data_IF_113711513815
#
_entry.id   IF_113711513815
#
_cell.length_a   1.000
_cell.length_b   1.000
_cell.length_c   1.000
_cell.angle_alpha   90.00
_cell.angle_beta   90.00
_cell.angle_gamma   90.00
#
_symmetry.space_group_name_H-M   'P 1'
#
loop_
_entity.id
_entity.type
_entity.pdbx_description
1 polymer ?
2 non-polymer ?
3 non-polymer ?
4 water ?
#
# COMPACT_ATOMS: atom_id res chain seq x y z
N UNK A 1 0.34 11.14 -14.54
CA UNK A 1 0.37 11.02 -13.04
C UNK A 1 -1.02 10.75 -12.49
N UNK A 2 -1.17 9.74 -11.63
CA UNK A 2 -2.45 9.25 -11.04
C UNK A 2 -2.62 9.86 -9.64
N UNK A 3 -3.81 10.36 -9.32
CA UNK A 3 -4.21 10.74 -7.93
C UNK A 3 -4.86 9.50 -7.30
N UNK A 4 -4.33 9.02 -6.18
CA UNK A 4 -4.78 7.73 -5.57
C UNK A 4 -5.84 8.02 -4.51
N UNK A 5 -6.73 7.06 -4.21
CA UNK A 5 -7.59 7.19 -3.04
C UNK A 5 -6.82 7.20 -1.70
N UNK A 6 -7.31 8.00 -0.78
CA UNK A 6 -6.67 8.28 0.55
C UNK A 6 -7.51 7.64 1.65
N UNK A 7 -6.84 6.86 2.49
CA UNK A 7 -7.42 6.20 3.67
C UNK A 7 -7.79 7.26 4.70
N UNK A 8 -8.92 7.09 5.38
CA UNK A 8 -9.37 8.03 6.44
C UNK A 8 -9.31 7.36 7.80
N UNK A 9 -9.16 8.15 8.85
CA UNK A 9 -9.15 7.70 10.26
C UNK A 9 -10.33 6.76 10.47
N UNK A 10 -10.13 5.63 11.14
CA UNK A 10 -11.14 4.56 11.24
C UNK A 10 -10.74 3.35 10.43
N UNK A 11 -9.96 3.56 9.36
CA UNK A 11 -9.46 2.48 8.47
C UNK A 11 -8.17 1.88 9.06
N UNK A 12 -8.15 0.56 9.15
CA UNK A 12 -7.12 -0.20 9.90
C UNK A 12 -5.74 -0.09 9.22
N UNK A 13 -5.68 0.14 7.90
CA UNK A 13 -4.39 0.32 7.15
C UNK A 13 -3.53 1.39 7.85
N UNK A 14 -4.18 2.42 8.41
CA UNK A 14 -3.55 3.61 9.04
C UNK A 14 -2.89 3.25 10.38
N UNK A 15 -3.27 2.13 10.99
CA UNK A 15 -2.74 1.66 12.29
C UNK A 15 -1.67 0.56 12.17
N UNK A 16 -1.27 0.08 10.99
CA UNK A 16 -0.21 -0.96 10.91
C UNK A 16 1.18 -0.33 10.99
N UNK A 17 2.18 -1.18 11.18
CA UNK A 17 3.59 -0.79 10.95
C UNK A 17 3.91 -1.18 9.53
N UNK A 18 4.20 -0.21 8.69
CA UNK A 18 4.54 -0.42 7.26
C UNK A 18 5.85 -1.21 7.12
N UNK A 19 5.94 -1.98 6.07
CA UNK A 19 7.02 -2.95 5.80
C UNK A 19 8.11 -2.21 5.03
N UNK A 20 9.40 -2.45 5.34
CA UNK A 20 10.48 -1.83 4.59
C UNK A 20 10.43 -2.20 3.10
N UNK A 21 10.92 -1.29 2.29
CA UNK A 21 11.18 -1.48 0.85
C UNK A 21 12.40 -2.40 0.71
N UNK A 22 12.32 -3.45 -0.10
CA UNK A 22 13.45 -4.40 -0.26
C UNK A 22 14.45 -3.83 -1.28
N UNK A 23 15.70 -4.28 -1.21
CA UNK A 23 16.80 -3.82 -2.08
C UNK A 23 16.44 -3.96 -3.58
N UNK A 24 15.78 -5.03 -4.00
CA UNK A 24 15.51 -5.27 -5.44
C UNK A 24 14.44 -4.28 -5.94
N UNK A 25 13.72 -3.57 -5.05
CA UNK A 25 12.74 -2.54 -5.48
C UNK A 25 13.46 -1.22 -5.78
N UNK A 26 14.68 -1.03 -5.28
CA UNK A 26 15.42 0.25 -5.43
C UNK A 26 15.79 0.43 -6.92
N UNK A 27 15.66 1.64 -7.44
CA UNK A 27 16.07 2.01 -8.82
C UNK A 27 15.14 1.29 -9.82
N UNK A 28 13.88 1.02 -9.45
CA UNK A 28 12.92 0.26 -10.30
C UNK A 28 11.83 1.20 -10.83
N UNK A 29 11.25 0.90 -12.00
CA UNK A 29 10.06 1.64 -12.51
C UNK A 29 8.92 1.47 -11.50
N UNK A 30 8.83 0.32 -10.86
CA UNK A 30 7.83 0.09 -9.78
C UNK A 30 7.92 1.22 -8.74
N UNK A 31 9.10 1.50 -8.19
CA UNK A 31 9.27 2.47 -7.07
C UNK A 31 9.09 3.92 -7.56
N UNK A 32 9.57 4.22 -8.76
CA UNK A 32 9.37 5.52 -9.42
C UNK A 32 7.88 5.80 -9.59
N UNK A 33 7.10 4.82 -10.05
CA UNK A 33 5.66 5.04 -10.33
C UNK A 33 4.93 5.21 -8.99
N UNK A 34 5.31 4.46 -7.96
CA UNK A 34 4.68 4.58 -6.62
C UNK A 34 4.90 5.99 -6.10
N UNK A 35 6.13 6.50 -6.19
CA UNK A 35 6.53 7.83 -5.69
C UNK A 35 5.77 8.90 -6.46
N UNK A 36 5.67 8.71 -7.78
CA UNK A 36 4.99 9.66 -8.70
C UNK A 36 3.50 9.77 -8.33
N UNK A 37 2.83 8.64 -8.11
CA UNK A 37 1.39 8.59 -7.75
C UNK A 37 1.18 9.19 -6.34
N UNK A 38 2.05 8.89 -5.38
CA UNK A 38 2.01 9.55 -4.05
C UNK A 38 2.15 11.07 -4.19
N UNK A 39 3.13 11.51 -4.98
CA UNK A 39 3.41 12.95 -5.22
C UNK A 39 2.17 13.64 -5.80
N UNK A 40 1.57 13.08 -6.86
CA UNK A 40 0.36 13.63 -7.52
C UNK A 40 -0.78 13.66 -6.50
N UNK A 41 -0.88 12.64 -5.65
CA UNK A 41 -1.94 12.61 -4.60
C UNK A 41 -1.71 13.78 -3.63
N UNK A 42 -0.49 13.95 -3.12
CA UNK A 42 -0.22 15.01 -2.13
C UNK A 42 -0.58 16.38 -2.77
N UNK A 43 -0.12 16.68 -3.98
CA UNK A 43 -0.41 17.98 -4.65
C UNK A 43 -1.92 18.18 -4.83
N UNK A 44 -2.66 17.16 -5.29
CA UNK A 44 -4.13 17.24 -5.54
C UNK A 44 -4.85 17.67 -4.26
N UNK A 45 -4.33 17.31 -3.09
CA UNK A 45 -4.98 17.63 -1.79
C UNK A 45 -4.31 18.85 -1.16
N UNK A 46 -3.40 19.52 -1.85
CA UNK A 46 -2.67 20.68 -1.29
C UNK A 46 -1.88 20.28 -0.04
N UNK A 47 -1.31 19.07 -0.03
CA UNK A 47 -0.54 18.60 1.13
C UNK A 47 0.90 19.06 1.10
N UNK A 48 1.62 18.93 2.21
CA UNK A 48 3.08 19.21 2.27
C UNK A 48 3.88 17.93 2.58
N UNK A 49 3.17 16.82 2.66
CA UNK A 49 3.79 15.50 2.87
C UNK A 49 2.77 14.40 2.65
N UNK A 50 3.23 13.17 2.54
CA UNK A 50 2.35 12.00 2.40
C UNK A 50 3.15 10.77 2.77
N UNK A 51 2.50 9.72 3.27
CA UNK A 51 3.12 8.44 3.62
C UNK A 51 2.36 7.35 2.86
N UNK A 52 3.03 6.33 2.35
CA UNK A 52 2.41 5.29 1.50
C UNK A 52 1.19 4.64 2.16
N UNK A 53 1.13 4.41 3.49
CA UNK A 53 -0.08 3.84 4.11
C UNK A 53 -1.39 4.57 3.81
N UNK A 54 -1.31 5.88 3.72
CA UNK A 54 -2.42 6.82 3.42
C UNK A 54 -3.04 6.53 2.06
N UNK A 55 -2.31 5.88 1.15
CA UNK A 55 -2.86 5.43 -0.16
C UNK A 55 -2.92 3.90 -0.23
N UNK A 56 -3.03 3.24 0.91
CA UNK A 56 -3.30 1.78 1.08
C UNK A 56 -2.08 0.94 0.73
N UNK A 57 -0.91 1.57 0.75
CA UNK A 57 0.38 0.87 0.50
C UNK A 57 1.15 0.77 1.81
N UNK A 58 1.18 -0.42 2.41
CA UNK A 58 1.85 -0.62 3.71
C UNK A 58 3.36 -0.75 3.54
N UNK A 59 4.00 0.29 2.97
CA UNK A 59 5.45 0.33 2.70
C UNK A 59 6.06 1.60 3.25
N UNK A 60 7.37 1.54 3.56
CA UNK A 60 8.10 2.64 4.25
C UNK A 60 8.61 3.65 3.23
N UNK A 61 7.69 4.39 2.64
CA UNK A 61 8.00 5.44 1.64
C UNK A 61 7.22 6.65 2.09
N UNK A 62 7.88 7.81 2.22
CA UNK A 62 7.24 9.12 2.55
C UNK A 62 7.75 10.18 1.58
N UNK A 63 6.96 11.23 1.43
CA UNK A 63 7.36 12.50 0.76
C UNK A 63 7.21 13.61 1.78
N UNK A 64 8.22 14.48 1.83
CA UNK A 64 8.25 15.70 2.65
C UNK A 64 8.50 16.87 1.69
N UNK A 65 7.58 17.82 1.69
CA UNK A 65 7.73 19.13 1.04
C UNK A 65 7.63 20.17 2.16
N UNK A 66 7.68 21.44 1.84
CA UNK A 66 7.42 22.51 2.83
C UNK A 66 6.87 23.68 2.02
N UNK A 67 5.99 24.50 2.60
CA UNK A 67 5.69 25.84 2.04
C UNK A 67 5.36 26.80 3.18
N UNK A 68 5.60 28.12 3.04
CA UNK A 68 5.26 29.08 4.09
C UNK A 68 3.74 29.17 4.16
N UNK A 69 3.21 29.43 5.36
CA UNK A 69 1.76 29.51 5.66
C UNK A 69 1.59 30.47 6.83
N UNK A 70 0.33 30.76 7.26
CA UNK A 70 0.08 31.47 8.52
C UNK A 70 0.98 31.05 9.69
N UNK A 71 0.96 29.76 10.06
CA UNK A 71 1.59 29.24 11.31
C UNK A 71 3.14 29.30 11.21
N UNK A 72 3.72 29.24 10.01
CA UNK A 72 5.20 29.27 9.79
C UNK A 72 5.51 30.08 8.53
N UNK A 73 5.47 31.43 8.59
CA UNK A 73 5.75 32.25 7.40
C UNK A 73 7.22 32.19 6.93
N UNK A 74 8.19 31.80 7.77
CA UNK A 74 9.63 31.63 7.39
C UNK A 74 9.96 30.15 7.11
N UNK A 75 8.96 29.27 7.05
CA UNK A 75 9.07 27.91 6.49
C UNK A 75 9.55 28.03 5.04
N UNK A 76 10.51 27.19 4.61
CA UNK A 76 10.97 27.24 3.23
C UNK A 76 9.86 26.78 2.27
N UNK A 77 9.97 27.20 1.03
CA UNK A 77 9.34 26.52 -0.13
C UNK A 77 10.32 25.42 -0.55
N UNK A 78 9.90 24.17 -0.49
CA UNK A 78 10.81 23.00 -0.64
C UNK A 78 10.09 21.98 -1.52
N UNK A 79 10.67 21.61 -2.65
CA UNK A 79 10.01 20.60 -3.53
C UNK A 79 10.09 19.25 -2.80
N UNK A 80 9.25 18.32 -3.22
CA UNK A 80 9.11 16.97 -2.64
C UNK A 80 10.49 16.29 -2.53
N UNK A 81 10.83 15.84 -1.34
CA UNK A 81 11.92 14.83 -1.11
C UNK A 81 11.23 13.48 -0.88
N UNK A 82 11.52 12.50 -1.75
CA UNK A 82 11.06 11.10 -1.54
C UNK A 82 12.05 10.37 -0.63
N UNK A 83 11.57 9.78 0.45
CA UNK A 83 12.45 9.12 1.45
C UNK A 83 12.00 7.67 1.57
N UNK A 84 12.91 6.75 1.21
CA UNK A 84 12.66 5.31 1.28
C UNK A 84 13.32 4.80 2.57
N UNK A 85 12.58 4.01 3.35
CA UNK A 85 13.10 3.42 4.62
C UNK A 85 13.74 4.51 5.48
N UNK A 86 13.03 5.63 5.72
CA UNK A 86 13.55 6.72 6.54
C UNK A 86 13.69 6.25 7.99
N UNK A 87 14.73 6.70 8.68
CA UNK A 87 15.00 6.37 10.09
C UNK A 87 15.35 7.67 10.76
N UNK A 88 14.60 8.06 11.79
CA UNK A 88 15.04 9.20 12.62
C UNK A 88 16.10 8.67 13.59
N UNK A 89 17.33 9.18 13.49
CA UNK A 89 18.52 8.76 14.28
C UNK A 89 18.52 9.55 15.59
N UNK A 90 17.98 10.76 15.58
CA UNK A 90 18.09 11.70 16.71
C UNK A 90 16.99 12.73 16.66
N UNK A 91 16.30 12.90 17.79
CA UNK A 91 15.31 13.95 18.06
C UNK A 91 15.98 14.98 18.98
N UNK A 92 15.96 16.27 18.63
CA UNK A 92 16.45 17.35 19.52
C UNK A 92 15.68 17.30 20.86
N UNK A 93 16.33 17.74 21.93
CA UNK A 93 15.68 17.97 23.25
C UNK A 93 14.72 19.16 23.12
N UNK A 94 15.09 20.18 22.35
CA UNK A 94 14.21 21.37 22.17
C UNK A 94 12.96 20.91 21.42
N UNK A 95 11.82 21.29 21.98
CA UNK A 95 10.47 20.82 21.62
C UNK A 95 9.65 22.07 21.38
N UNK A 96 8.86 22.12 20.32
CA UNK A 96 7.94 23.27 20.11
C UNK A 96 6.63 22.72 19.57
N UNK A 97 5.57 23.44 19.89
CA UNK A 97 4.21 23.11 19.46
C UNK A 97 4.02 23.74 18.08
N UNK A 98 3.33 23.03 17.18
CA UNK A 98 2.98 23.60 15.89
C UNK A 98 1.71 23.00 15.33
N UNK A 99 1.03 23.80 14.50
CA UNK A 99 -0.24 23.46 13.84
C UNK A 99 0.02 22.32 12.83
N UNK A 100 -0.77 21.26 12.92
CA UNK A 100 -0.69 20.12 11.98
C UNK A 100 -2.09 19.87 11.44
N UNK A 101 -2.14 19.39 10.21
CA UNK A 101 -3.31 18.73 9.63
C UNK A 101 -2.90 17.37 9.11
N UNK A 102 -3.85 16.64 8.56
CA UNK A 102 -3.62 15.30 7.96
C UNK A 102 -4.61 15.06 6.82
N UNK A 103 -4.13 14.55 5.69
CA UNK A 103 -5.01 14.12 4.58
C UNK A 103 -5.97 13.02 5.07
N UNK A 104 -5.57 12.24 6.08
CA UNK A 104 -6.37 11.09 6.58
C UNK A 104 -7.33 11.57 7.68
N UNK A 105 -7.24 12.83 8.08
CA UNK A 105 -8.12 13.40 9.15
C UNK A 105 -8.54 14.78 8.64
N UNK A 106 -9.26 14.86 7.51
CA UNK A 106 -9.47 16.14 6.82
C UNK A 106 -10.29 17.19 7.61
N UNK A 107 -11.03 16.71 8.63
CA UNK A 107 -12.00 17.44 9.49
C UNK A 107 -11.30 18.32 10.55
N UNK A 108 -10.07 18.00 10.97
CA UNK A 108 -9.48 18.52 12.23
C UNK A 108 -8.06 19.00 11.97
N UNK A 109 -7.69 20.10 12.62
CA UNK A 109 -6.29 20.57 12.73
C UNK A 109 -5.97 20.70 14.21
N UNK A 110 -4.71 20.63 14.58
CA UNK A 110 -4.34 20.68 16.00
C UNK A 110 -2.90 21.12 16.21
N UNK A 111 -2.61 21.48 17.45
CA UNK A 111 -1.26 21.76 17.96
C UNK A 111 -0.65 20.45 18.42
N UNK A 112 0.56 20.15 17.92
CA UNK A 112 1.33 18.95 18.32
C UNK A 112 2.71 19.42 18.74
N UNK A 113 3.18 18.88 19.87
CA UNK A 113 4.59 18.99 20.33
C UNK A 113 5.46 18.12 19.43
N UNK A 114 6.47 18.70 18.79
CA UNK A 114 7.44 17.96 17.94
C UNK A 114 8.86 18.40 18.31
N UNK A 115 9.83 17.54 18.09
CA UNK A 115 11.26 17.91 18.13
C UNK A 115 11.47 19.05 17.12
N UNK A 116 12.17 20.10 17.54
CA UNK A 116 12.47 21.26 16.68
C UNK A 116 13.42 20.80 15.57
N UNK A 117 14.23 19.76 15.80
CA UNK A 117 15.22 19.30 14.81
C UNK A 117 15.32 17.78 14.89
N UNK A 118 15.43 17.11 13.74
CA UNK A 118 15.58 15.62 13.68
C UNK A 118 16.70 15.29 12.70
N UNK A 119 17.51 14.31 13.02
CA UNK A 119 18.51 13.78 12.09
C UNK A 119 17.89 12.55 11.45
N UNK A 120 17.83 12.53 10.11
CA UNK A 120 17.12 11.45 9.37
C UNK A 120 18.04 10.84 8.32
N UNK A 121 18.07 9.52 8.29
CA UNK A 121 18.82 8.77 7.27
C UNK A 121 17.76 8.05 6.45
N UNK A 122 17.93 8.05 5.13
CA UNK A 122 16.97 7.46 4.18
C UNK A 122 17.68 7.11 2.89
N UNK A 123 16.97 6.37 2.05
CA UNK A 123 17.41 6.03 0.69
C UNK A 123 16.64 6.90 -0.30
N UNK A 124 17.32 7.38 -1.34
CA UNK A 124 16.64 7.99 -2.50
C UNK A 124 15.93 6.85 -3.25
N UNK A 125 15.16 7.21 -4.29
CA UNK A 125 14.48 6.20 -5.15
C UNK A 125 15.54 5.33 -5.84
N UNK A 126 16.73 5.89 -6.10
CA UNK A 126 17.86 5.19 -6.76
C UNK A 126 18.59 4.28 -5.76
N UNK A 127 18.33 4.42 -4.46
CA UNK A 127 19.00 3.58 -3.47
C UNK A 127 20.24 4.24 -2.90
N UNK A 128 20.39 5.54 -3.07
CA UNK A 128 21.54 6.26 -2.50
C UNK A 128 21.19 6.63 -1.05
N UNK A 129 22.12 6.40 -0.15
CA UNK A 129 21.99 6.70 1.28
C UNK A 129 22.25 8.18 1.54
N UNK A 130 21.34 8.82 2.26
CA UNK A 130 21.42 10.28 2.59
C UNK A 130 21.18 10.43 4.09
N UNK A 131 21.90 11.35 4.74
CA UNK A 131 21.62 11.77 6.12
C UNK A 131 21.50 13.29 6.15
N UNK A 132 20.38 13.80 6.65
CA UNK A 132 20.05 15.24 6.63
C UNK A 132 19.54 15.62 8.02
N UNK A 133 19.75 16.87 8.46
CA UNK A 133 19.00 17.37 9.64
C UNK A 133 17.88 18.29 9.13
N UNK A 134 16.66 18.02 9.55
CA UNK A 134 15.47 18.89 9.29
C UNK A 134 15.27 19.76 10.53
N UNK A 135 14.84 21.01 10.32
CA UNK A 135 14.51 22.01 11.36
C UNK A 135 13.11 22.53 11.10
N UNK A 136 12.38 22.90 12.16
CA UNK A 136 11.16 23.69 12.00
C UNK A 136 10.07 22.90 11.29
N UNK A 137 9.33 23.54 10.37
CA UNK A 137 8.10 22.97 9.80
C UNK A 137 8.41 21.63 9.13
N UNK A 138 9.44 21.56 8.28
CA UNK A 138 9.91 20.32 7.67
C UNK A 138 10.27 19.19 8.68
N UNK A 139 10.89 19.51 9.81
CA UNK A 139 11.08 18.57 10.95
C UNK A 139 9.73 17.98 11.42
N UNK A 140 8.74 18.86 11.59
CA UNK A 140 7.36 18.50 11.99
C UNK A 140 6.77 17.55 10.95
N UNK A 141 6.96 17.84 9.67
CA UNK A 141 6.34 17.04 8.58
C UNK A 141 7.01 15.66 8.61
N UNK A 142 8.32 15.59 8.80
CA UNK A 142 9.07 14.31 8.78
C UNK A 142 8.56 13.46 9.94
N UNK A 143 8.46 14.06 11.13
CA UNK A 143 7.94 13.34 12.31
C UNK A 143 6.52 12.82 12.06
N UNK A 144 5.62 13.62 11.50
CA UNK A 144 4.21 13.27 11.17
C UNK A 144 4.18 12.05 10.21
N UNK A 145 5.02 12.08 9.17
CA UNK A 145 5.06 11.03 8.13
C UNK A 145 5.63 9.72 8.69
N UNK A 146 6.72 9.77 9.45
CA UNK A 146 7.26 8.55 10.12
C UNK A 146 6.20 8.00 11.09
N UNK A 147 5.48 8.86 11.82
CA UNK A 147 4.34 8.37 12.66
C UNK A 147 3.38 7.55 11.77
N UNK A 148 3.07 7.96 10.53
CA UNK A 148 2.15 7.22 9.62
C UNK A 148 2.70 5.81 9.34
N UNK A 149 4.01 5.69 9.19
CA UNK A 149 4.71 4.41 8.89
C UNK A 149 4.62 3.48 10.10
N UNK A 150 4.39 4.04 11.30
CA UNK A 150 4.37 3.34 12.60
C UNK A 150 2.95 3.27 13.14
N UNK A 151 1.96 3.59 12.32
CA UNK A 151 0.55 3.37 12.67
C UNK A 151 0.04 4.40 13.65
N UNK A 152 0.54 5.65 13.62
CA UNK A 152 0.19 6.74 14.56
C UNK A 152 -0.38 7.94 13.80
N UNK A 153 -1.55 8.43 14.24
CA UNK A 153 -2.17 9.69 13.71
C UNK A 153 -1.90 10.84 14.67
N UNK A 154 -1.81 12.07 14.15
CA UNK A 154 -1.38 13.24 14.97
C UNK A 154 -2.34 13.49 16.14
N UNK A 155 -3.61 13.11 16.00
CA UNK A 155 -4.68 13.33 17.03
C UNK A 155 -4.33 12.52 18.27
N UNK A 156 -3.60 11.41 18.12
CA UNK A 156 -3.17 10.58 19.27
C UNK A 156 -2.10 11.32 20.06
N UNK A 157 -1.46 12.37 19.50
CA UNK A 157 -0.36 13.12 20.16
C UNK A 157 -0.84 14.44 20.75
N UNK A 158 -2.13 14.71 20.69
CA UNK A 158 -2.70 15.93 21.36
C UNK A 158 -3.24 15.48 22.72
N UNK B 1 11.80 -7.02 -14.09
CA UNK B 1 10.57 -6.86 -13.22
C UNK B 1 10.89 -7.11 -11.75
N UNK B 2 10.24 -6.36 -10.86
CA UNK B 2 10.48 -6.41 -9.39
C UNK B 2 9.70 -7.57 -8.77
N UNK B 3 10.37 -8.34 -7.94
CA UNK B 3 9.76 -9.34 -7.03
C UNK B 3 9.51 -8.64 -5.69
N UNK B 4 8.26 -8.57 -5.21
CA UNK B 4 7.91 -7.80 -4.01
C UNK B 4 8.04 -8.70 -2.79
N UNK B 5 8.45 -8.17 -1.63
CA UNK B 5 8.37 -8.96 -0.40
C UNK B 5 6.90 -9.36 -0.11
N UNK B 6 6.74 -10.52 0.50
CA UNK B 6 5.43 -11.18 0.70
C UNK B 6 5.12 -11.19 2.19
N UNK B 7 3.93 -10.74 2.55
CA UNK B 7 3.44 -10.77 3.94
C UNK B 7 3.18 -12.22 4.35
N UNK B 8 3.59 -12.60 5.57
CA UNK B 8 3.28 -13.93 6.16
C UNK B 8 2.12 -13.87 7.15
N UNK B 9 1.41 -14.98 7.31
CA UNK B 9 0.43 -15.17 8.41
C UNK B 9 0.96 -14.59 9.72
N UNK B 10 0.14 -13.83 10.41
CA UNK B 10 0.58 -13.09 11.61
C UNK B 10 0.70 -11.62 11.32
N UNK B 11 0.88 -11.23 10.05
CA UNK B 11 0.92 -9.78 9.67
C UNK B 11 -0.52 -9.27 9.54
N UNK B 12 -0.81 -8.16 10.18
CA UNK B 12 -2.14 -7.51 10.23
C UNK B 12 -2.63 -7.23 8.80
N UNK B 13 -1.73 -6.94 7.83
CA UNK B 13 -2.14 -6.53 6.44
C UNK B 13 -3.05 -7.58 5.80
N UNK B 14 -2.80 -8.86 6.08
CA UNK B 14 -3.52 -10.04 5.50
C UNK B 14 -4.94 -10.12 6.07
N UNK B 15 -5.26 -9.36 7.12
CA UNK B 15 -6.55 -9.48 7.86
C UNK B 15 -7.47 -8.29 7.56
N UNK B 16 -7.11 -7.39 6.64
CA UNK B 16 -7.96 -6.21 6.34
C UNK B 16 -8.93 -6.53 5.19
N UNK B 17 -9.89 -5.65 5.00
CA UNK B 17 -10.72 -5.61 3.77
C UNK B 17 -9.99 -4.67 2.83
N UNK B 18 -9.41 -5.20 1.76
CA UNK B 18 -8.70 -4.36 0.80
C UNK B 18 -9.67 -3.35 0.19
N UNK B 19 -9.15 -2.17 -0.13
CA UNK B 19 -9.90 -1.07 -0.77
C UNK B 19 -10.03 -1.30 -2.26
N UNK B 20 -11.20 -0.99 -2.88
CA UNK B 20 -11.35 -1.06 -4.32
C UNK B 20 -10.34 -0.12 -5.00
N UNK B 21 -9.87 -0.51 -6.16
CA UNK B 21 -9.11 0.38 -7.07
C UNK B 21 -10.05 1.49 -7.58
N UNK B 22 -9.57 2.74 -7.61
CA UNK B 22 -10.37 3.93 -8.03
C UNK B 22 -10.34 4.08 -9.57
N UNK B 23 -11.31 4.78 -10.14
CA UNK B 23 -11.36 5.05 -11.59
C UNK B 23 -10.05 5.74 -12.01
N UNK B 24 -9.49 6.61 -11.17
CA UNK B 24 -8.23 7.36 -11.45
C UNK B 24 -7.12 6.40 -11.85
N UNK B 25 -7.07 5.22 -11.23
CA UNK B 25 -5.93 4.29 -11.37
C UNK B 25 -6.07 3.46 -12.65
N UNK B 26 -7.27 3.30 -13.17
CA UNK B 26 -7.48 2.46 -14.38
C UNK B 26 -6.70 3.03 -15.58
N UNK B 27 -6.03 2.16 -16.32
CA UNK B 27 -5.28 2.52 -17.56
C UNK B 27 -4.07 3.42 -17.21
N UNK B 28 -3.52 3.27 -16.01
CA UNK B 28 -2.40 4.11 -15.53
C UNK B 28 -1.12 3.29 -15.58
N UNK B 29 0.01 3.97 -15.76
CA UNK B 29 1.35 3.38 -15.58
C UNK B 29 1.44 2.76 -14.18
N UNK B 30 0.87 3.42 -13.18
CA UNK B 30 0.91 2.92 -11.78
C UNK B 30 0.32 1.50 -11.75
N UNK B 31 -0.83 1.31 -12.38
CA UNK B 31 -1.61 0.05 -12.20
C UNK B 31 -0.94 -1.05 -13.01
N UNK B 32 -0.42 -0.77 -14.20
CA UNK B 32 0.37 -1.76 -15.00
C UNK B 32 1.62 -2.22 -14.22
N UNK B 33 2.34 -1.28 -13.61
CA UNK B 33 3.58 -1.59 -12.86
C UNK B 33 3.21 -2.43 -11.63
N UNK B 34 2.12 -2.09 -10.93
CA UNK B 34 1.60 -2.95 -9.81
C UNK B 34 1.32 -4.36 -10.34
N UNK B 35 0.59 -4.54 -11.43
CA UNK B 35 0.25 -5.86 -11.99
C UNK B 35 1.52 -6.62 -12.36
N UNK B 36 2.52 -5.95 -12.96
CA UNK B 36 3.79 -6.60 -13.41
C UNK B 36 4.57 -7.11 -12.19
N UNK B 37 4.66 -6.30 -11.14
CA UNK B 37 5.41 -6.67 -9.93
C UNK B 37 4.69 -7.86 -9.28
N UNK B 38 3.37 -7.78 -9.13
CA UNK B 38 2.60 -8.92 -8.59
C UNK B 38 2.86 -10.17 -9.46
N UNK B 39 2.84 -10.02 -10.77
CA UNK B 39 3.04 -11.17 -11.69
C UNK B 39 4.44 -11.77 -11.46
N UNK B 40 5.47 -10.92 -11.39
CA UNK B 40 6.87 -11.38 -11.23
C UNK B 40 7.01 -12.11 -9.90
N UNK B 41 6.40 -11.57 -8.83
CA UNK B 41 6.43 -12.15 -7.46
C UNK B 41 5.80 -13.55 -7.49
N UNK B 42 4.63 -13.65 -8.12
CA UNK B 42 3.92 -14.95 -8.27
C UNK B 42 4.84 -16.00 -8.94
N UNK B 43 5.43 -15.66 -10.09
CA UNK B 43 6.29 -16.59 -10.89
C UNK B 43 7.53 -16.98 -10.10
N UNK B 44 8.23 -15.99 -9.52
CA UNK B 44 9.45 -16.23 -8.70
C UNK B 44 9.12 -17.16 -7.53
N UNK B 45 7.93 -17.05 -6.92
CA UNK B 45 7.52 -17.96 -5.82
C UNK B 45 6.91 -19.26 -6.37
N UNK B 46 6.82 -19.42 -7.69
CA UNK B 46 6.20 -20.60 -8.36
C UNK B 46 4.70 -20.71 -8.06
N UNK B 47 4.01 -19.58 -7.83
CA UNK B 47 2.58 -19.56 -7.45
C UNK B 47 1.68 -19.61 -8.66
N UNK B 48 0.40 -19.87 -8.48
CA UNK B 48 -0.60 -19.92 -9.59
C UNK B 48 -1.61 -18.79 -9.40
N UNK B 49 -1.47 -18.03 -8.33
CA UNK B 49 -2.22 -16.77 -8.17
C UNK B 49 -1.58 -15.90 -7.10
N UNK B 50 -2.08 -14.67 -6.98
CA UNK B 50 -1.63 -13.74 -5.92
C UNK B 50 -2.67 -12.62 -5.79
N UNK B 51 -2.78 -12.07 -4.58
CA UNK B 51 -3.61 -10.90 -4.28
C UNK B 51 -2.70 -9.79 -3.72
N UNK B 52 -3.03 -8.55 -4.00
CA UNK B 52 -2.24 -7.35 -3.65
C UNK B 52 -1.93 -7.30 -2.14
N UNK B 53 -2.84 -7.67 -1.20
CA UNK B 53 -2.49 -7.63 0.22
C UNK B 53 -1.26 -8.48 0.59
N UNK B 54 -1.01 -9.55 -0.14
CA UNK B 54 0.14 -10.46 0.07
C UNK B 54 1.42 -9.68 -0.17
N UNK B 55 1.41 -8.62 -0.97
CA UNK B 55 2.62 -7.78 -1.21
C UNK B 55 2.47 -6.41 -0.56
N UNK B 56 1.68 -6.33 0.53
CA UNK B 56 1.51 -5.15 1.40
C UNK B 56 0.78 -4.02 0.68
N UNK B 57 -0.04 -4.36 -0.30
CA UNK B 57 -0.88 -3.38 -1.05
C UNK B 57 -2.35 -3.71 -0.75
N UNK B 58 -3.04 -2.86 0.02
CA UNK B 58 -4.42 -3.15 0.49
C UNK B 58 -5.42 -2.70 -0.59
N UNK B 59 -5.30 -3.28 -1.78
CA UNK B 59 -6.09 -2.96 -3.00
C UNK B 59 -6.68 -4.25 -3.59
N UNK B 60 -7.86 -4.16 -4.20
CA UNK B 60 -8.63 -5.33 -4.72
C UNK B 60 -8.12 -5.64 -6.13
N UNK B 61 -6.94 -6.25 -6.22
CA UNK B 61 -6.29 -6.70 -7.47
C UNK B 61 -5.81 -8.13 -7.20
N UNK B 62 -6.19 -9.05 -8.07
CA UNK B 62 -5.73 -10.44 -7.99
C UNK B 62 -5.22 -10.86 -9.36
N UNK B 63 -4.37 -11.87 -9.36
CA UNK B 63 -3.92 -12.58 -10.57
C UNK B 63 -4.28 -14.06 -10.41
N UNK B 64 -4.76 -14.67 -11.49
CA UNK B 64 -5.04 -16.13 -11.55
C UNK B 64 -4.34 -16.68 -12.79
N UNK B 65 -3.58 -17.76 -12.61
CA UNK B 65 -2.88 -18.50 -13.68
C UNK B 65 -3.67 -19.78 -13.98
N UNK B 78 -3.22 -22.23 -18.37
CA UNK B 78 -3.88 -20.95 -18.75
C UNK B 78 -2.90 -19.79 -18.53
N UNK B 79 -2.87 -18.82 -19.43
CA UNK B 79 -2.10 -17.55 -19.22
C UNK B 79 -2.75 -16.80 -18.06
N UNK B 80 -1.95 -16.02 -17.32
CA UNK B 80 -2.37 -15.27 -16.11
C UNK B 80 -3.40 -14.21 -16.50
N UNK B 81 -4.51 -14.11 -15.78
CA UNK B 81 -5.44 -12.97 -15.92
C UNK B 81 -5.28 -12.10 -14.67
N UNK B 82 -5.16 -10.81 -14.89
CA UNK B 82 -5.21 -9.78 -13.84
C UNK B 82 -6.65 -9.31 -13.72
N UNK B 83 -7.17 -9.30 -12.51
CA UNK B 83 -8.56 -8.87 -12.25
C UNK B 83 -8.57 -7.72 -11.24
N UNK B 84 -9.18 -6.62 -11.62
CA UNK B 84 -9.31 -5.41 -10.76
C UNK B 84 -10.75 -5.36 -10.23
N UNK B 85 -10.92 -5.17 -8.92
CA UNK B 85 -12.26 -5.05 -8.28
C UNK B 85 -13.08 -6.29 -8.66
N UNK B 86 -12.57 -7.52 -8.50
CA UNK B 86 -13.36 -8.69 -8.87
C UNK B 86 -14.54 -8.89 -7.91
N UNK B 87 -15.63 -9.42 -8.45
CA UNK B 87 -16.81 -9.79 -7.64
C UNK B 87 -17.31 -11.15 -8.15
N UNK B 88 -17.54 -12.09 -7.24
CA UNK B 88 -18.12 -13.41 -7.61
C UNK B 88 -19.63 -13.24 -7.69
N UNK B 89 -20.19 -13.28 -8.90
CA UNK B 89 -21.62 -12.98 -9.21
C UNK B 89 -22.43 -14.28 -9.15
N UNK B 90 -21.79 -15.40 -9.48
CA UNK B 90 -22.51 -16.69 -9.60
C UNK B 90 -21.54 -17.80 -9.26
N UNK B 91 -22.03 -18.86 -8.63
CA UNK B 91 -21.21 -20.04 -8.33
C UNK B 91 -22.09 -21.27 -8.25
N UNK B 92 -21.50 -22.45 -8.49
CA UNK B 92 -22.23 -23.74 -8.45
C UNK B 92 -22.57 -24.04 -6.99
N UNK B 93 -23.75 -24.61 -6.75
CA UNK B 93 -24.06 -25.18 -5.42
C UNK B 93 -23.17 -26.43 -5.24
N UNK B 94 -22.68 -27.00 -6.34
CA UNK B 94 -21.81 -28.19 -6.36
C UNK B 94 -20.41 -27.76 -5.90
N UNK B 95 -19.89 -28.43 -4.89
CA UNK B 95 -18.58 -28.16 -4.27
C UNK B 95 -17.56 -29.22 -4.71
N UNK B 96 -16.29 -28.84 -4.72
CA UNK B 96 -15.12 -29.75 -4.87
C UNK B 96 -14.15 -29.43 -3.74
N UNK B 97 -13.54 -30.47 -3.17
CA UNK B 97 -12.37 -30.36 -2.27
C UNK B 97 -11.13 -30.40 -3.18
N UNK B 98 -10.25 -29.43 -3.04
CA UNK B 98 -8.93 -29.40 -3.71
C UNK B 98 -7.86 -29.05 -2.69
N UNK B 99 -6.63 -29.55 -2.87
CA UNK B 99 -5.48 -29.19 -2.01
C UNK B 99 -5.13 -27.71 -2.24
N UNK B 100 -4.98 -26.92 -1.17
CA UNK B 100 -4.53 -25.51 -1.32
C UNK B 100 -3.20 -25.30 -0.57
N UNK B 101 -2.40 -24.38 -1.08
CA UNK B 101 -1.24 -23.76 -0.41
C UNK B 101 -1.41 -22.27 -0.48
N UNK B 102 -0.46 -21.52 0.03
CA UNK B 102 -0.54 -20.04 0.12
C UNK B 102 0.89 -19.52 0.22
N UNK B 103 1.22 -18.53 -0.62
CA UNK B 103 2.52 -17.80 -0.56
C UNK B 103 2.69 -17.17 0.81
N UNK B 104 1.60 -16.78 1.48
CA UNK B 104 1.63 -16.07 2.79
C UNK B 104 1.63 -17.05 3.97
N UNK B 105 1.49 -18.35 3.75
CA UNK B 105 1.49 -19.39 4.82
C UNK B 105 2.46 -20.48 4.38
N UNK B 106 3.78 -20.18 4.32
CA UNK B 106 4.70 -21.08 3.63
C UNK B 106 4.72 -22.47 4.32
N UNK B 107 4.80 -23.53 3.51
CA UNK B 107 4.96 -24.95 3.97
C UNK B 107 3.71 -25.34 4.78
N UNK B 108 2.53 -24.94 4.30
CA UNK B 108 1.21 -25.38 4.83
C UNK B 108 0.33 -25.81 3.66
N UNK B 109 -0.34 -26.95 3.79
CA UNK B 109 -1.14 -27.58 2.71
C UNK B 109 -2.37 -28.18 3.35
N UNK B 110 -3.53 -28.00 2.73
CA UNK B 110 -4.81 -28.49 3.26
C UNK B 110 -5.87 -28.54 2.19
N UNK B 111 -6.76 -29.52 2.33
CA UNK B 111 -7.98 -29.68 1.49
C UNK B 111 -8.89 -28.52 1.82
N UNK B 112 -9.37 -27.77 0.83
CA UNK B 112 -10.42 -26.71 1.06
C UNK B 112 -11.62 -26.96 0.10
N UNK B 113 -12.82 -26.96 0.65
CA UNK B 113 -14.07 -27.07 -0.16
C UNK B 113 -14.34 -25.71 -0.84
N UNK B 114 -14.46 -25.70 -2.15
CA UNK B 114 -14.73 -24.50 -2.96
C UNK B 114 -15.89 -24.86 -3.88
N UNK B 115 -16.57 -23.84 -4.38
CA UNK B 115 -17.54 -23.99 -5.48
C UNK B 115 -16.75 -24.49 -6.67
N UNK B 116 -17.30 -25.45 -7.42
CA UNK B 116 -16.54 -26.04 -8.56
C UNK B 116 -16.63 -25.08 -9.76
N UNK B 117 -17.64 -24.20 -9.82
CA UNK B 117 -17.79 -23.18 -10.91
C UNK B 117 -18.04 -21.82 -10.26
N UNK B 118 -17.41 -20.78 -10.79
CA UNK B 118 -17.63 -19.39 -10.32
C UNK B 118 -17.72 -18.50 -11.56
N UNK B 119 -18.61 -17.52 -11.49
CA UNK B 119 -18.66 -16.47 -12.52
C UNK B 119 -18.20 -15.16 -11.87
N UNK B 120 -17.18 -14.56 -12.49
CA UNK B 120 -16.48 -13.39 -11.88
C UNK B 120 -16.66 -12.18 -12.79
N UNK B 121 -17.12 -11.08 -12.23
CA UNK B 121 -17.13 -9.77 -12.91
C UNK B 121 -15.94 -8.98 -12.38
N UNK B 122 -15.19 -8.29 -13.27
CA UNK B 122 -13.98 -7.54 -12.87
C UNK B 122 -13.69 -6.49 -13.92
N UNK B 123 -12.78 -5.58 -13.58
CA UNK B 123 -12.25 -4.60 -14.56
C UNK B 123 -10.91 -5.13 -15.08
N UNK B 124 -10.64 -4.95 -16.37
CA UNK B 124 -9.29 -5.10 -16.95
C UNK B 124 -8.41 -3.95 -16.42
N UNK B 125 -7.12 -4.02 -16.66
CA UNK B 125 -6.15 -2.96 -16.30
C UNK B 125 -6.50 -1.65 -17.03
N UNK B 126 -7.11 -1.75 -18.21
CA UNK B 126 -7.59 -0.60 -19.03
C UNK B 126 -8.88 -0.06 -18.40
N UNK B 127 -9.61 -0.85 -17.59
CA UNK B 127 -10.80 -0.39 -16.86
C UNK B 127 -12.13 -0.68 -17.57
N UNK B 128 -12.19 -1.69 -18.43
CA UNK B 128 -13.43 -2.19 -19.06
C UNK B 128 -14.01 -3.32 -18.20
N UNK B 129 -15.33 -3.38 -18.04
CA UNK B 129 -16.01 -4.40 -17.21
C UNK B 129 -16.13 -5.66 -18.05
N UNK B 130 -15.83 -6.80 -17.45
CA UNK B 130 -15.74 -8.10 -18.16
C UNK B 130 -16.25 -9.15 -17.20
N UNK B 131 -16.77 -10.26 -17.76
CA UNK B 131 -17.23 -11.43 -17.00
C UNK B 131 -16.60 -12.68 -17.60
N UNK B 132 -16.25 -13.62 -16.73
CA UNK B 132 -15.65 -14.91 -17.11
C UNK B 132 -16.20 -15.95 -16.15
N UNK B 133 -16.35 -17.19 -16.61
CA UNK B 133 -16.63 -18.29 -15.67
C UNK B 133 -15.39 -19.17 -15.61
N UNK B 134 -15.04 -19.58 -14.39
CA UNK B 134 -13.93 -20.51 -14.12
C UNK B 134 -14.56 -21.80 -13.59
N UNK B 135 -13.97 -22.92 -13.97
CA UNK B 135 -14.32 -24.27 -13.46
C UNK B 135 -13.07 -24.85 -12.80
N UNK B 136 -13.22 -25.76 -11.86
CA UNK B 136 -12.12 -26.61 -11.42
C UNK B 136 -11.03 -25.76 -10.80
N UNK B 137 -9.78 -26.00 -11.19
CA UNK B 137 -8.60 -25.49 -10.44
C UNK B 137 -8.60 -23.96 -10.46
N UNK B 138 -8.76 -23.30 -11.62
CA UNK B 138 -8.80 -21.83 -11.65
C UNK B 138 -9.95 -21.25 -10.81
N UNK B 139 -11.07 -21.97 -10.65
CA UNK B 139 -12.18 -21.55 -9.76
C UNK B 139 -11.73 -21.54 -8.30
N UNK B 140 -10.96 -22.53 -7.86
CA UNK B 140 -10.45 -22.63 -6.47
C UNK B 140 -9.53 -21.43 -6.21
N UNK B 141 -8.67 -21.12 -7.19
CA UNK B 141 -7.66 -20.05 -7.11
C UNK B 141 -8.40 -18.71 -7.02
N UNK B 142 -9.40 -18.45 -7.85
CA UNK B 142 -10.17 -17.18 -7.79
C UNK B 142 -10.74 -16.99 -6.38
N UNK B 143 -11.36 -18.04 -5.84
CA UNK B 143 -12.04 -17.99 -4.52
C UNK B 143 -11.01 -17.72 -3.42
N UNK B 144 -9.84 -18.36 -3.53
CA UNK B 144 -8.70 -18.17 -2.60
C UNK B 144 -8.26 -16.70 -2.65
N UNK B 145 -8.10 -16.12 -3.84
CA UNK B 145 -7.59 -14.76 -3.99
C UNK B 145 -8.64 -13.76 -3.51
N UNK B 146 -9.93 -13.98 -3.80
CA UNK B 146 -11.02 -13.09 -3.29
C UNK B 146 -11.05 -13.14 -1.75
N UNK B 147 -10.91 -14.31 -1.14
CA UNK B 147 -10.72 -14.46 0.32
C UNK B 147 -9.59 -13.53 0.82
N UNK B 148 -8.43 -13.45 0.15
CA UNK B 148 -7.31 -12.56 0.57
C UNK B 148 -7.77 -11.10 0.58
N UNK B 149 -8.60 -10.68 -0.39
CA UNK B 149 -9.13 -9.29 -0.44
C UNK B 149 -10.07 -9.01 0.74
N UNK B 150 -10.61 -10.06 1.38
CA UNK B 150 -11.63 -9.94 2.45
C UNK B 150 -11.01 -10.32 3.80
N UNK B 151 -9.71 -10.47 3.86
CA UNK B 151 -9.01 -10.63 5.13
C UNK B 151 -9.06 -12.06 5.63
N UNK B 152 -9.23 -13.05 4.73
CA UNK B 152 -9.39 -14.50 5.08
C UNK B 152 -8.23 -15.30 4.48
N UNK B 153 -7.58 -16.06 5.36
CA UNK B 153 -6.56 -17.07 4.98
C UNK B 153 -7.24 -18.44 4.94
N UNK B 154 -6.73 -19.33 4.09
CA UNK B 154 -7.37 -20.62 3.74
C UNK B 154 -7.41 -21.55 4.96
N UNK B 155 -6.47 -21.36 5.90
CA UNK B 155 -6.34 -22.14 7.17
C UNK B 155 -7.64 -21.99 7.97
N UNK B 156 -8.30 -20.83 7.87
CA UNK B 156 -9.59 -20.53 8.56
C UNK B 156 -10.74 -21.32 7.92
N UNK B 157 -10.51 -21.96 6.78
CA UNK B 157 -11.44 -22.96 6.20
C UNK B 157 -10.78 -24.33 6.36
#
# INVERSE_FOLDING_TARGET
SVVLPVAKRGEDILKLIAAPVSANELNSNWLYQLADAMHATMLERNGVGIAAPQVYISKRVIIVASRPNPRYPDAPEMNAVVMVNPEILEFSSETCLGEEGCLSVPDERGQVERAEMVKVKYLTLQGEAVETIFHGFPARIVQHEVDHLNGILFVERIS
SVVLPVAKRGEDILKLIAAPVSANELNSNWLYQLADAMHATMLERNGVGIAAPQVYISKRVIIVASRPNPRYPDAPEMNAVVMVNPEILEFSSETCLGEEGCLSVPDERGQVERAEMVKVKYLTLQGEAVETIFHGFPARIVQHEVDHLNGILFVERIS
#
